data_IF_337941691782
#
_entry.id   IF_337941691782
#
_cell.length_a   1.000
_cell.length_b   1.000
_cell.length_c   1.000
_cell.angle_alpha   90.00
_cell.angle_beta   90.00
_cell.angle_gamma   90.00
#
_symmetry.space_group_name_H-M   'P 1'
#
loop_
_entity.id
_entity.type
_entity.pdbx_description
1 polymer ?
#
# COMPACT_ATOMS: atom_id res chain seq x y z
N UNK A 1 3.40 -4.70 12.72
CA UNK A 1 2.40 -4.73 12.89
C UNK A 1 1.78 -5.89 13.34
N UNK A 2 0.92 -6.33 14.07
CA UNK A 2 0.81 -7.58 14.31
C UNK A 2 -0.22 -7.89 13.56
N UNK A 3 -0.70 -9.04 12.83
CA UNK A 3 -1.88 -9.78 12.19
C UNK A 3 -2.35 -9.08 11.21
N UNK A 4 -2.46 -9.80 9.99
CA UNK A 4 -3.09 -9.44 8.61
C UNK A 4 -4.12 -8.11 8.16
N UNK A 5 -3.49 -6.71 8.56
CA UNK A 5 -3.97 -5.39 8.40
C UNK A 5 -3.64 -4.87 7.18
N UNK A 6 -3.01 -5.61 6.11
CA UNK A 6 -2.23 -5.05 5.34
C UNK A 6 -2.55 -5.36 3.67
N UNK A 7 -3.44 -4.59 2.71
CA UNK A 7 -4.06 -5.56 1.71
C UNK A 7 -2.61 -5.37 0.49
N UNK A 8 -2.20 -5.96 -0.56
CA UNK A 8 -1.52 -6.30 -1.58
C UNK A 8 -2.41 -4.92 -2.40
N UNK A 9 -1.96 -3.36 -2.64
CA UNK A 9 -2.05 -2.91 -3.73
C UNK A 9 -2.09 -3.79 -5.13
N UNK A 10 -2.95 -3.03 -6.46
CA UNK A 10 -2.44 -4.46 -7.66
C UNK A 10 -3.04 -2.89 -8.48
N UNK A 11 -2.54 -3.19 -9.65
CA UNK A 11 -2.64 -2.63 -10.86
C UNK A 11 -4.13 -2.59 -11.36
N UNK A 12 -4.92 -1.52 -11.79
CA UNK A 12 -3.71 -0.31 -11.48
C UNK A 12 -4.43 0.53 -10.78
N UNK A 13 -3.53 1.03 -9.96
CA UNK A 13 -3.91 2.47 -9.75
C UNK A 13 -4.59 3.59 -10.06
N UNK A 14 -5.58 4.41 -9.60
CA UNK A 14 -5.92 6.03 -9.85
C UNK A 14 -5.32 6.87 -9.61
N UNK A 15 -5.04 8.05 -9.59
CA UNK A 15 -4.98 9.43 -9.18
C UNK A 15 -5.52 10.37 -9.95
N UNK A 16 -6.58 10.76 -9.92
CA UNK A 16 -7.56 11.57 -10.04
C UNK A 16 -7.89 11.32 -11.52
N UNK A 17 -8.17 10.22 -11.99
CA UNK A 17 -8.79 9.31 -13.33
C UNK A 17 -7.39 8.52 -13.96
N UNK A 18 -6.21 9.37 -13.68
CA UNK A 18 -4.89 8.93 -14.11
C UNK A 18 -4.44 7.42 -14.04
N UNK A 19 -4.66 6.47 -14.84
CA UNK A 19 -4.03 5.48 -14.59
C UNK A 19 -2.50 5.17 -13.84
N UNK A 20 -2.00 4.06 -13.27
CA UNK A 20 -0.58 3.86 -13.29
C UNK A 20 -0.53 1.97 -12.99
N UNK A 21 0.10 1.67 -13.26
CA UNK A 21 0.91 0.07 -13.53
C UNK A 21 1.42 0.16 -11.98
N UNK A 22 1.73 -1.12 -11.41
CA UNK A 22 2.90 -1.01 -9.90
C UNK A 22 4.34 -0.97 -10.32
N UNK A 23 4.24 -1.43 -12.34
CA UNK A 23 5.79 -1.33 -12.76
C UNK A 23 5.90 0.23 -12.43
N UNK A 24 5.34 1.04 -13.06
CA UNK A 24 5.50 2.25 -13.13
C UNK A 24 4.96 2.91 -11.96
N UNK A 25 4.31 2.85 -10.98
CA UNK A 25 4.52 3.36 -9.57
C UNK A 25 5.85 3.05 -8.75
N UNK A 26 7.07 3.73 -8.59
CA UNK A 26 8.31 3.95 -7.43
C UNK A 26 8.10 4.23 -6.25
N UNK A 27 6.25 4.54 -6.39
CA UNK A 27 6.51 5.60 -5.11
C UNK A 27 6.23 4.23 -3.75
N UNK A 28 6.03 3.41 -3.48
CA UNK A 28 6.43 2.04 -2.62
C UNK A 28 5.43 2.83 -1.43
N UNK A 29 4.55 2.20 -1.10
CA UNK A 29 3.57 2.45 -0.48
C UNK A 29 2.72 1.27 0.51
N UNK A 30 1.48 1.28 1.66
CA UNK A 30 0.58 0.49 1.69
C UNK A 30 -0.33 0.67 2.36
N UNK A 31 -1.54 0.35 2.19
CA UNK A 31 -2.48 0.38 3.04
C UNK A 31 -2.87 -0.75 3.89
N UNK A 32 -3.40 0.28 4.92
CA UNK A 32 -4.12 -1.24 6.23
C UNK A 32 -5.29 -0.91 6.11
N UNK A 33 -5.88 -2.61 6.05
CA UNK A 33 -7.22 -2.86 5.67
C UNK A 33 -8.01 -1.99 6.74
N UNK A 34 -7.45 -2.59 8.05
CA UNK A 34 -8.76 -1.03 9.78
C UNK A 34 -7.47 -0.32 9.73
N UNK A 35 -7.98 0.91 9.95
CA UNK A 35 -7.55 2.03 10.60
C UNK A 35 -6.97 2.76 9.47
N UNK A 36 -5.98 3.92 10.32
CA UNK A 36 -5.90 5.32 9.84
C UNK A 36 -4.56 5.54 9.10
N UNK A 37 -4.01 4.43 9.20
CA UNK A 37 -2.11 4.58 8.78
C UNK A 37 -2.19 4.44 7.54
N UNK A 38 -0.81 5.21 7.26
CA UNK A 38 -0.69 5.16 5.73
C UNK A 38 0.76 5.01 6.50
N UNK A 39 1.40 4.07 5.66
CA UNK A 39 3.08 4.11 5.41
C UNK A 39 3.66 3.64 3.88
N UNK A 40 5.06 4.46 3.63
CA UNK A 40 5.82 4.40 2.90
C UNK A 40 6.73 3.61 3.32
N UNK A 41 7.49 2.54 2.17
CA UNK A 41 8.33 1.43 2.73
C UNK A 41 9.43 1.94 2.00
N UNK A 42 10.90 1.62 2.04
CA UNK A 42 11.65 1.41 1.65
C UNK A 42 11.89 0.32 0.31
N UNK A 43 11.40 -0.85 0.43
CA UNK A 43 11.14 -2.47 -0.03
C UNK A 43 9.61 -2.45 -1.27
N UNK A 44 9.54 -2.66 -1.73
CA UNK A 44 8.19 -3.36 -2.93
C UNK A 44 7.48 -4.10 -1.86
N UNK A 45 6.36 -4.45 -1.74
CA UNK A 45 5.72 -5.14 -0.72
C UNK A 45 5.21 -6.28 -2.04
N UNK A 46 5.54 -7.18 -2.03
CA UNK A 46 4.73 -8.51 -3.17
C UNK A 46 4.17 -9.29 -2.63
N UNK A 47 3.37 -10.41 -3.20
CA UNK A 47 2.89 -11.78 -2.72
C UNK A 47 4.18 -12.49 -2.44
N UNK A 48 5.46 -12.70 -2.72
CA UNK A 48 6.50 -14.04 -2.86
C UNK A 48 7.62 -12.77 -3.07
N UNK A 49 8.45 -12.93 -1.99
CA UNK A 49 9.34 -11.73 -1.52
C UNK A 49 10.22 -12.86 -0.35
N UNK A 50 12.03 -12.17 -0.55
CA UNK A 50 12.68 -12.88 0.83
C UNK A 50 12.29 -11.91 1.59
N UNK A 51 12.40 -12.72 2.84
CA UNK A 51 12.77 -12.11 4.21
C UNK A 51 14.34 -11.60 4.18
N UNK A 52 13.77 -10.36 4.38
CA UNK A 52 14.76 -9.21 4.80
C UNK A 52 14.46 -7.74 5.48
N UNK A 53 14.95 -7.26 5.69
CA UNK A 53 14.56 -5.96 6.91
C UNK A 53 14.07 -5.32 5.86
N UNK A 54 13.19 -4.59 6.73
CA UNK A 54 12.64 -3.16 5.83
C UNK A 54 12.17 -1.84 6.99
N UNK A 55 11.93 -1.22 6.49
CA UNK A 55 12.09 0.40 6.58
C UNK A 55 10.90 0.64 6.33
N UNK A 56 10.17 1.15 7.53
CA UNK A 56 8.44 1.66 6.90
C UNK A 56 8.45 2.91 7.56
N UNK A 57 7.76 4.00 7.19
CA UNK A 57 7.75 5.40 7.70
C UNK A 57 6.30 5.41 7.96
N UNK A 58 5.38 5.81 8.96
CA UNK A 58 3.41 5.86 9.00
C UNK A 58 3.06 6.73 9.05
N UNK A 59 2.24 7.14 8.70
CA UNK A 59 1.52 8.22 9.42
C UNK A 59 0.08 7.94 9.61
N UNK A 60 -0.46 7.87 10.86
CA UNK A 60 -1.95 8.17 11.05
C UNK A 60 -2.41 8.91 11.54
N UNK A 61 -3.00 9.66 10.05
CA UNK A 61 -4.46 10.19 9.89
C UNK A 61 -5.20 9.66 8.98
N UNK A 62 -6.43 10.08 9.15
CA UNK A 62 -7.66 9.51 8.30
C UNK A 62 -8.08 9.90 7.13
N UNK A 63 -7.48 11.16 7.28
CA UNK A 63 -8.01 11.90 5.84
C UNK A 63 -6.49 11.22 4.81
N UNK A 64 -5.57 11.24 4.97
CA UNK A 64 -4.63 10.59 4.34
C UNK A 64 -4.82 9.09 3.78
N UNK A 65 -4.60 8.05 4.58
CA UNK A 65 -5.43 7.20 4.63
C UNK A 65 -6.58 7.00 3.89
N UNK A 66 -7.53 7.32 4.21
CA UNK A 66 -8.72 7.41 3.32
C UNK A 66 -8.31 7.61 1.62
N UNK A 67 -7.83 8.63 1.65
CA UNK A 67 -7.31 9.21 0.21
C UNK A 67 -5.93 7.78 -0.40
N UNK A 68 -5.37 7.11 0.16
CA UNK A 68 -4.52 6.28 -0.51
C UNK A 68 -5.58 4.86 -0.68
N UNK A 69 -6.53 4.55 0.31
CA UNK A 69 -7.20 3.44 0.10
C UNK A 69 -8.44 3.85 -1.28
N UNK A 70 -8.27 5.07 -1.67
CA UNK A 70 -9.20 5.51 -3.00
C UNK A 70 -8.38 5.66 -3.87
N UNK A 71 -6.68 5.48 -3.99
CA UNK A 71 -6.00 4.94 -4.80
C UNK A 71 -5.80 3.75 -5.35
N UNK A 72 -5.92 3.01 -3.87
CA UNK A 72 -5.92 1.21 -4.11
C UNK A 72 -7.19 1.13 -4.20
N UNK A 73 -7.80 1.19 -5.41
CA UNK A 73 -8.88 0.96 -6.03
C UNK A 73 -9.29 -1.02 -6.41
N UNK A 74 -7.98 -1.12 -5.99
CA UNK A 74 -7.34 -2.71 -6.67
C UNK A 74 -6.53 -3.25 -5.37
N UNK A 75 -6.85 -4.20 -4.53
CA UNK A 75 -6.33 -5.22 -3.99
C UNK A 75 -6.38 -6.09 -3.31
N UNK A 76 -5.36 -7.26 -3.23
CA UNK A 76 -5.72 -8.42 -2.91
C UNK A 76 -5.12 -8.90 -1.38
N UNK A 77 -6.22 -10.06 -0.76
CA UNK A 77 -5.68 -10.63 0.79
C UNK A 77 -4.13 -11.05 0.38
N UNK A 78 -3.18 -10.62 1.17
CA UNK A 78 -1.98 -11.66 1.97
C UNK A 78 -1.94 -12.67 1.98
N UNK A 79 -2.18 -14.11 0.70
CA UNK A 79 -2.46 -15.56 1.50
C UNK A 79 -0.98 -16.09 1.93
#
# INVERSE_FOLDING_TARGET
ISGRNIRLVTSPISVNGDQSTLENDVSQWLVTETGNKFCAVDKPYQKSQTMEPTMAVCIDDASISARFKEIAQNVENCS
#
